data_IF_154991685983
#
_entry.id   IF_154991685983
#
_cell.length_a   1.000
_cell.length_b   1.000
_cell.length_c   1.000
_cell.angle_alpha   90.00
_cell.angle_beta   90.00
_cell.angle_gamma   90.00
#
_symmetry.space_group_name_H-M   'P 1'
#
loop_
_entity.id
_entity.type
_entity.pdbx_description
1 polymer ?
#
# COMPACT_ATOMS: atom_id res chain seq x y z
N UNK A 1 -1.56 -20.72 -8.22
CA UNK A 1 -0.64 -19.55 -7.53
C UNK A 1 0.69 -19.74 -8.94
N UNK A 2 0.92 -18.26 -8.94
CA UNK A 2 1.37 -17.99 -10.83
C UNK A 2 2.76 -16.93 -10.63
N UNK A 3 3.83 -17.08 -10.83
CA UNK A 3 5.15 -16.50 -10.59
C UNK A 3 5.37 -15.70 -12.23
N UNK A 4 5.23 -14.11 -12.11
CA UNK A 4 5.70 -13.60 -12.73
C UNK A 4 6.41 -12.24 -12.98
N UNK A 5 6.68 -11.60 -13.89
CA UNK A 5 7.02 -10.05 -13.53
C UNK A 5 6.05 -9.12 -14.17
N UNK A 6 6.30 -7.84 -13.81
CA UNK A 6 5.94 -6.70 -14.32
C UNK A 6 6.34 -5.44 -14.84
N UNK A 7 6.47 -5.40 -15.91
CA UNK A 7 7.24 -4.36 -16.38
C UNK A 7 7.21 -2.80 -15.51
N UNK A 8 8.03 -2.04 -15.13
CA UNK A 8 7.66 -1.19 -15.15
C UNK A 8 8.95 -0.15 -15.20
N UNK A 9 8.47 0.81 -15.54
CA UNK A 9 9.87 1.93 -16.63
C UNK A 9 11.21 1.08 -16.42
N UNK A 10 11.40 0.38 -17.13
CA UNK A 10 12.61 -0.25 -17.76
C UNK A 10 12.82 -1.54 -16.85
N UNK A 11 12.37 -2.09 -15.54
CA UNK A 11 12.67 -2.53 -14.53
C UNK A 11 11.71 -3.97 -14.73
N UNK A 12 11.68 -5.24 -14.41
CA UNK A 12 11.24 -6.27 -14.10
C UNK A 12 10.88 -6.18 -12.59
N UNK A 13 9.60 -6.20 -11.81
CA UNK A 13 9.37 -6.47 -10.84
C UNK A 13 9.19 -7.84 -10.66
N UNK A 14 9.50 -8.68 -9.97
CA UNK A 14 9.37 -9.74 -9.34
C UNK A 14 8.07 -9.94 -8.39
N UNK A 15 7.18 -10.85 -9.22
CA UNK A 15 5.57 -10.95 -8.78
C UNK A 15 4.89 -12.23 -8.40
N UNK A 16 3.73 -12.41 -7.87
CA UNK A 16 3.21 -13.68 -7.56
C UNK A 16 1.77 -13.31 -6.94
N UNK A 17 0.77 -13.99 -7.99
CA UNK A 17 -0.35 -14.25 -7.88
C UNK A 17 -0.68 -15.78 -7.28
N UNK A 18 -1.68 -15.33 -6.09
CA UNK A 18 -2.50 -16.90 -5.69
C UNK A 18 -3.82 -16.44 -6.29
N UNK A 19 -3.86 -17.58 -7.14
CA UNK A 19 -5.54 -17.59 -7.47
C UNK A 19 -5.98 -18.26 -7.16
N UNK A 20 -7.42 -17.22 -7.12
CA UNK A 20 -8.69 -18.22 -6.77
C UNK A 20 -9.19 -19.50 -7.25
N UNK A 21 -9.94 -20.64 -6.68
CA UNK A 21 -10.53 -22.06 -7.12
C UNK A 21 -11.86 -21.24 -8.26
N UNK A 22 -11.66 -22.14 -8.78
CA UNK A 22 -13.04 -21.70 -10.14
C UNK A 22 -12.81 -21.00 -11.49
N UNK A 23 -12.74 -21.05 -12.25
CA UNK A 23 -12.85 -20.30 -13.80
C UNK A 23 -12.81 -18.70 -13.91
N UNK A 24 -12.77 -17.88 -12.88
CA UNK A 24 -13.30 -16.73 -12.80
C UNK A 24 -14.21 -16.25 -14.23
N UNK A 25 -13.95 -14.85 -14.55
CA UNK A 25 -13.01 -13.59 -14.12
C UNK A 25 -12.99 -13.49 -12.35
N UNK A 26 -11.78 -13.57 -11.59
CA UNK A 26 -11.91 -13.64 -10.17
C UNK A 26 -11.67 -11.86 -10.22
N UNK A 27 -12.63 -11.56 -9.14
CA UNK A 27 -11.65 -9.62 -8.46
C UNK A 27 -10.49 -9.92 -8.08
N UNK A 28 -9.36 -9.03 -7.88
CA UNK A 28 -8.36 -8.79 -7.69
C UNK A 28 -7.71 -7.89 -6.29
N UNK A 29 -7.11 -8.16 -5.11
CA UNK A 29 -6.46 -7.41 -4.58
C UNK A 29 -4.88 -7.13 -5.26
N UNK A 30 -4.44 -6.25 -5.11
CA UNK A 30 -3.55 -5.91 -5.12
C UNK A 30 -2.82 -5.79 -3.25
N UNK A 31 -2.01 -6.72 -3.39
CA UNK A 31 -1.43 -6.70 -1.86
C UNK A 31 0.14 -5.73 -1.68
N UNK A 32 0.48 -4.62 -1.06
CA UNK A 32 1.33 -3.84 -0.76
C UNK A 32 2.25 -3.86 0.20
N UNK A 33 3.57 -4.39 0.33
CA UNK A 33 4.37 -3.92 1.15
C UNK A 33 4.88 -3.10 1.88
N UNK A 34 4.98 -3.04 2.96
CA UNK A 34 5.85 -1.68 3.82
C UNK A 34 7.37 -1.70 3.54
N UNK A 35 7.81 -0.76 4.28
CA UNK A 35 9.11 -0.35 4.20
C UNK A 35 10.10 -1.12 5.56
N UNK A 36 11.15 -1.80 5.13
CA UNK A 36 11.39 -2.18 3.89
C UNK A 36 11.36 -3.36 3.33
N UNK A 37 10.09 -3.91 3.71
CA UNK A 37 9.49 -5.25 3.42
C UNK A 37 9.57 -6.43 4.07
N UNK A 38 9.69 -6.46 5.18
CA UNK A 38 10.12 -7.50 6.02
C UNK A 38 8.93 -8.40 6.21
N UNK A 39 7.93 -7.73 6.51
CA UNK A 39 6.28 -8.19 6.60
C UNK A 39 5.61 -7.93 5.00
N UNK A 40 4.95 -9.22 4.57
CA UNK A 40 4.98 -8.93 3.07
C UNK A 40 3.30 -9.30 3.19
N UNK A 41 2.47 -9.61 4.37
CA UNK A 41 1.35 -9.98 4.45
C UNK A 41 0.80 -11.27 3.41
N UNK A 42 2.05 -12.06 3.21
CA UNK A 42 0.95 -13.14 2.14
C UNK A 42 0.41 -14.29 2.98
N UNK A 43 0.51 -14.38 4.38
CA UNK A 43 -0.95 -14.95 5.01
C UNK A 43 -2.17 -14.34 4.62
N UNK A 44 -2.18 -13.25 4.50
CA UNK A 44 -3.64 -12.16 4.43
C UNK A 44 -3.68 -12.07 2.98
N UNK A 45 -2.74 -12.42 2.11
CA UNK A 45 -3.18 -12.94 0.59
C UNK A 45 -4.02 -14.45 0.14
N UNK A 46 -3.19 -15.05 0.76
CA UNK A 46 -3.60 -16.77 0.59
C UNK A 46 -5.19 -16.54 1.55
N UNK A 47 -5.40 -16.01 2.39
CA UNK A 47 -6.80 -15.74 3.01
C UNK A 47 -7.72 -15.27 1.89
N UNK A 48 -7.48 -14.20 1.24
CA UNK A 48 -8.20 -13.73 0.22
C UNK A 48 -8.26 -14.61 -0.88
N UNK A 49 -7.35 -14.67 -1.15
CA UNK A 49 -7.46 -16.48 -2.52
C UNK A 49 -8.55 -17.22 -1.59
N UNK A 50 -8.82 -17.79 -0.66
CA UNK A 50 -9.69 -18.84 -0.11
C UNK A 50 -11.09 -17.94 -0.24
N UNK A 51 -11.29 -16.67 -0.07
CA UNK A 51 -12.25 -15.94 -0.11
C UNK A 51 -12.90 -15.50 -1.59
N UNK A 52 -12.36 -16.22 -2.23
CA UNK A 52 -12.26 -16.08 -3.84
C UNK A 52 -12.18 -14.77 -4.68
N UNK A 53 -10.92 -14.09 -4.31
CA UNK A 53 -10.94 -13.33 -4.89
C UNK A 53 -9.12 -13.62 -4.89
N UNK A 54 -8.55 -13.20 -6.40
CA UNK A 54 -7.12 -13.17 -6.86
C UNK A 54 -6.80 -12.36 -5.87
N UNK A 55 -5.41 -12.49 -5.35
CA UNK A 55 -4.16 -11.79 -4.40
C UNK A 55 -2.96 -11.85 -5.74
N UNK A 56 -2.50 -10.74 -6.00
CA UNK A 56 -1.29 -10.10 -6.19
C UNK A 56 -0.59 -9.61 -5.53
N UNK A 57 1.05 -9.54 -5.46
CA UNK A 57 1.79 -9.04 -4.43
C UNK A 57 3.06 -9.24 -5.28
N UNK A 58 3.61 -8.32 -5.33
CA UNK A 58 4.93 -8.04 -5.74
C UNK A 58 6.01 -6.82 -5.16
N UNK A 59 7.38 -7.16 -5.44
CA UNK A 59 8.30 -6.78 -4.62
C UNK A 59 8.63 -5.08 -5.84
N UNK A 60 8.71 -4.02 -5.21
CA UNK A 60 9.26 -2.64 -5.92
C UNK A 60 10.41 -2.81 -6.14
N UNK A 61 10.71 -1.66 -7.59
CA UNK A 61 12.06 -1.70 -8.35
C UNK A 61 13.19 -1.51 -6.94
N UNK A 62 14.12 -2.12 -7.14
CA UNK A 62 15.44 -2.62 -6.56
C UNK A 62 14.90 -2.39 -4.72
N UNK A 63 13.86 -3.41 -4.67
CA UNK A 63 13.40 -3.98 -3.80
C UNK A 63 13.36 -5.75 -3.62
N UNK A 64 14.23 -6.63 -2.40
CA UNK A 64 13.83 -7.93 -2.32
C UNK A 64 14.14 -8.85 -3.44
N UNK A 65 15.19 -8.27 -5.23
CA UNK A 65 15.95 -9.00 -5.47
C UNK A 65 14.54 -8.83 -6.96
N UNK A 66 13.40 -7.60 -6.84
CA UNK A 66 13.16 -6.74 -8.42
C UNK A 66 14.54 -5.81 -8.54
N UNK A 67 14.56 -5.70 -10.23
CA UNK A 67 15.81 -4.89 -10.55
C UNK A 67 15.72 -4.03 -10.07
N UNK A 68 16.49 -2.72 -10.78
CA UNK A 68 16.83 -1.01 -10.78
C UNK A 68 16.88 -0.27 -9.16
N UNK A 69 16.50 0.68 -8.66
CA UNK A 69 16.67 1.29 -7.78
C UNK A 69 15.75 1.29 -6.87
N UNK A 70 15.63 1.02 -5.71
CA UNK A 70 14.73 1.74 -4.62
C UNK A 70 14.31 3.27 -4.68
N UNK A 71 13.76 3.55 -4.48
CA UNK A 71 13.09 5.20 -4.01
C UNK A 71 11.36 4.88 -3.15
N UNK A 72 10.66 5.89 -2.83
CA UNK A 72 9.44 5.87 -2.13
C UNK A 72 8.41 6.15 -3.79
N UNK A 73 9.09 7.20 -4.57
CA UNK A 73 8.25 7.98 -5.86
C UNK A 73 8.15 6.83 -7.09
N UNK A 74 9.20 5.67 -6.89
CA UNK A 74 9.36 4.83 -7.56
C UNK A 74 8.33 3.81 -7.16
N UNK A 75 8.02 3.39 -5.86
CA UNK A 75 7.42 2.58 -5.69
C UNK A 75 5.85 2.96 -5.82
N UNK A 76 5.62 4.19 -5.86
CA UNK A 76 3.80 5.22 -6.53
C UNK A 76 3.94 4.59 -7.96
N UNK A 77 5.09 4.65 -8.67
CA UNK A 77 5.03 4.02 -9.94
C UNK A 77 4.82 2.48 -10.30
N UNK A 78 5.47 2.10 -9.26
CA UNK A 78 5.29 0.30 -9.49
C UNK A 78 4.08 0.06 -9.36
N UNK A 79 3.36 0.72 -8.33
CA UNK A 79 1.80 0.51 -8.00
C UNK A 79 0.65 0.43 -9.25
N UNK A 80 0.82 1.90 -9.84
CA UNK A 80 0.49 2.20 -10.79
C UNK A 80 0.73 1.31 -12.19
N UNK A 81 2.11 1.08 -12.52
CA UNK A 81 2.03 -0.21 -13.26
C UNK A 81 1.71 -1.44 -13.31
N UNK A 82 1.78 -1.71 -12.02
CA UNK A 82 0.82 -2.91 -11.54
C UNK A 82 -0.64 -3.08 -11.29
N UNK A 83 -1.32 -2.27 -11.58
CA UNK A 83 -2.46 -1.71 -11.77
C UNK A 83 -3.11 -2.02 -13.34
N UNK A 84 -1.95 -0.99 -14.70
CA UNK A 84 -1.73 -0.92 -15.26
C UNK A 84 -1.75 -2.22 -16.41
N UNK A 85 -0.73 -2.89 -15.55
CA UNK A 85 -0.57 -4.82 -15.98
C UNK A 85 -1.67 -5.50 -15.43
N UNK A 86 -2.65 -5.29 -14.50
CA UNK A 86 -3.88 -6.29 -14.17
C UNK A 86 -4.71 -5.73 -15.46
N UNK A 87 -5.00 -4.62 -16.36
CA UNK A 87 -5.94 -4.04 -16.90
C UNK A 87 -5.65 -4.44 -18.58
N UNK A 88 -4.04 -5.15 -18.93
CA UNK A 88 -4.34 -5.61 -20.14
C UNK A 88 -4.87 -6.80 -20.44
N UNK A 89 -5.40 -7.14 -21.42
CA UNK A 89 -6.42 -7.97 -21.48
C UNK A 89 -5.73 -9.79 -21.75
N UNK A 90 -4.68 -9.58 -22.19
CA UNK A 90 -4.00 -10.73 -22.06
C UNK A 90 -3.65 -11.27 -20.50
N UNK A 91 -2.85 -10.28 -19.77
CA UNK A 91 -2.67 -10.48 -18.86
C UNK A 91 -3.97 -11.21 -17.52
N UNK A 92 -5.13 -9.88 -17.88
CA UNK A 92 -6.17 -10.29 -17.01
C UNK A 92 -6.71 -11.84 -17.61
N UNK A 93 -6.97 -12.05 -18.60
CA UNK A 93 -7.67 -13.92 -19.26
C UNK A 93 -6.25 -14.71 -18.53
N UNK A 94 -5.14 -14.28 -18.64
CA UNK A 94 -4.29 -15.36 -17.89
C UNK A 94 -4.16 -15.16 -16.07
N UNK A 95 -4.35 -14.32 -15.26
CA UNK A 95 -4.43 -14.78 -14.21
C UNK A 95 -5.76 -15.07 -13.76
N UNK A 96 -6.70 -14.72 -14.72
CA UNK A 96 -8.12 -15.06 -14.71
C UNK A 96 -8.81 -13.66 -13.84
N UNK A 97 -7.94 -12.85 -13.71
CA UNK A 97 -8.72 -11.99 -12.88
C UNK A 97 -9.68 -10.82 -13.81
N UNK A 98 -10.94 -9.92 -13.21
CA UNK A 98 -11.73 -9.43 -13.52
C UNK A 98 -10.56 -7.92 -13.63
N UNK A 99 -10.70 -7.02 -14.90
CA UNK A 99 -9.69 -6.01 -14.68
C UNK A 99 -10.84 -4.85 -14.21
N UNK A 100 -11.53 -4.77 -13.95
CA UNK A 100 -12.29 -3.85 -13.51
C UNK A 100 -12.81 -4.21 -12.06
N UNK A 101 -12.74 -4.96 -11.63
CA UNK A 101 -12.48 -4.90 -10.03
C UNK A 101 -11.52 -5.46 -9.49
N UNK A 102 -10.45 -4.27 -9.64
CA UNK A 102 -8.72 -3.89 -8.76
C UNK A 102 -9.63 -2.99 -7.22
N UNK A 103 -8.90 -3.77 -6.08
CA UNK A 103 -8.82 -3.11 -4.83
C UNK A 103 -7.31 -3.40 -4.11
N UNK A 104 -7.01 -2.70 -4.05
CA UNK A 104 -5.90 -2.54 -3.12
C UNK A 104 -6.05 -2.37 -1.27
N UNK A 105 -4.84 -3.00 -0.76
CA UNK A 105 -4.47 -3.50 0.78
C UNK A 105 -3.14 -3.72 0.60
N UNK A 106 -2.70 -2.12 1.39
CA UNK A 106 -1.45 -2.61 1.61
C UNK A 106 -0.80 -1.65 3.26
N UNK A 107 0.13 -2.31 3.36
CA UNK A 107 0.56 -2.56 5.06
C UNK A 107 1.79 -1.01 5.03
N UNK A 108 1.90 -0.37 6.45
CA UNK A 108 2.62 0.78 6.46
C UNK A 108 2.76 1.43 5.34
N UNK A 109 4.15 1.28 5.01
CA UNK A 109 4.47 2.25 3.63
C UNK A 109 3.70 2.19 2.05
N UNK A 110 3.70 0.34 2.01
CA UNK A 110 2.24 -0.02 1.30
C UNK A 110 0.63 0.77 1.76
N UNK A 111 0.61 0.91 2.65
CA UNK A 111 -0.73 1.71 3.10
C UNK A 111 -0.81 3.12 2.44
N UNK A 112 0.38 3.95 2.30
CA UNK A 112 0.83 4.94 1.60
C UNK A 112 0.54 5.09 0.13
N UNK A 113 1.16 4.05 -0.56
CA UNK A 113 0.57 3.37 -1.70
C UNK A 113 -0.56 3.25 -2.53
N UNK A 114 -1.09 2.48 -1.39
CA UNK A 114 -2.39 1.97 -1.42
C UNK A 114 -3.43 3.48 -1.87
N UNK A 115 -3.22 4.64 -0.23
CA UNK A 115 -4.06 5.61 -0.27
C UNK A 115 -3.93 6.25 -1.40
N UNK A 116 -2.55 6.45 -2.17
CA UNK A 116 -2.24 7.52 -3.06
C UNK A 116 -3.17 6.48 -4.80
N UNK A 117 -2.54 5.45 -4.76
CA UNK A 117 -2.80 5.21 -6.07
C UNK A 117 -4.35 5.03 -6.54
N UNK A 118 -4.97 4.57 -4.56
CA UNK A 118 -6.52 4.48 -4.86
C UNK A 118 -7.48 5.69 -4.87
N UNK A 119 -6.60 6.87 -4.68
CA UNK A 119 -7.21 7.88 -4.45
C UNK A 119 -7.21 8.58 -6.11
N UNK A 120 -6.41 8.36 -6.78
CA UNK A 120 -5.83 8.95 -8.05
C UNK A 120 -6.35 8.06 -9.17
N UNK A 121 -6.62 7.21 -8.92
CA UNK A 121 -7.15 6.01 -9.98
C UNK A 121 -8.57 5.79 -9.49
N UNK A 122 -9.60 6.24 -10.02
CA UNK A 122 -11.59 5.89 -9.91
C UNK A 122 -11.70 4.68 -10.64
N UNK A 123 -10.87 4.21 -11.30
CA UNK A 123 -11.02 2.40 -11.64
C UNK A 123 -10.71 1.34 -10.33
N UNK A 124 -10.51 2.34 -9.20
CA UNK A 124 -9.95 1.17 -7.93
C UNK A 124 -11.30 1.33 -7.18
N UNK A 125 -11.81 0.01 -6.94
CA UNK A 125 -13.37 -0.06 -6.45
C UNK A 125 -13.13 -0.11 -5.00
N UNK A 126 -12.00 -0.53 -4.36
CA UNK A 126 -11.94 -0.29 -2.81
C UNK A 126 -9.97 0.01 -2.33
N UNK A 127 -10.36 0.68 -1.59
CA UNK A 127 -8.73 0.82 -0.80
C UNK A 127 -9.17 0.40 0.62
N UNK A 128 -7.91 -0.11 1.05
CA UNK A 128 -7.61 -0.96 1.95
C UNK A 128 -6.42 -0.35 3.04
N UNK A 129 -6.22 0.19 4.27
CA UNK A 129 -5.20 0.64 4.97
C UNK A 129 -4.80 -0.14 6.57
N UNK A 130 -3.64 -0.75 6.18
CA UNK A 130 -3.62 -1.58 7.40
C UNK A 130 -1.99 -0.63 7.94
N UNK A 131 -1.96 0.30 9.20
CA UNK A 131 -1.19 0.51 10.20
C UNK A 131 -0.29 1.28 9.02
N UNK A 132 -1.25 2.05 8.05
CA UNK A 132 -0.44 2.99 6.81
C UNK A 132 0.20 4.24 7.55
N UNK A 133 1.70 4.45 6.63
CA UNK A 133 2.46 5.51 6.97
C UNK A 133 2.03 6.53 6.03
N UNK A 134 1.75 7.99 6.56
CA UNK A 134 1.68 9.10 6.45
C UNK A 134 3.36 9.76 5.79
N UNK A 135 3.84 9.79 4.81
CA UNK A 135 4.52 10.55 4.22
C UNK A 135 5.12 11.97 4.96
N UNK A 136 3.77 12.53 5.10
CA UNK A 136 4.02 13.77 5.60
C UNK A 136 4.31 13.99 7.19
N UNK A 137 3.46 12.88 8.06
CA UNK A 137 4.03 12.77 9.20
C UNK A 137 4.91 11.94 9.43
N UNK A 138 5.55 11.54 8.70
CA UNK A 138 7.11 10.90 8.71
C UNK A 138 8.46 11.88 8.64
N UNK A 139 7.83 12.52 7.05
CA UNK A 139 8.77 13.26 7.16
C UNK A 139 9.10 14.68 8.29
N UNK A 140 8.12 14.73 9.23
CA UNK A 140 8.52 15.92 10.43
C UNK A 140 6.95 16.60 10.61
N UNK A 141 5.87 16.64 9.49
CA UNK A 141 5.40 16.99 8.92
C UNK A 141 5.53 18.95 8.94
N UNK A 142 4.66 19.94 9.88
CA UNK A 142 4.96 21.05 8.98
C UNK A 142 6.36 21.59 10.19
N UNK A 143 7.97 21.42 10.03
CA UNK A 143 9.06 21.78 10.41
C UNK A 143 9.29 22.94 10.35
N UNK A 144 9.71 23.59 10.92
CA UNK A 144 10.49 25.17 11.06
C UNK A 144 11.54 24.75 10.86
N UNK A 145 12.15 26.30 10.08
CA UNK A 145 13.09 26.11 9.04
C UNK A 145 14.17 26.02 10.08
N UNK A 146 14.38 26.59 10.95
CA UNK A 146 15.48 26.04 11.71
C UNK A 146 15.28 24.87 12.50
N UNK A 147 14.98 24.10 12.46
CA UNK A 147 14.66 23.00 12.80
C UNK A 147 14.59 21.74 11.32
N UNK A 148 14.95 22.01 10.35
CA UNK A 148 15.10 21.72 9.28
C UNK A 148 16.30 20.25 9.27
N UNK A 149 17.39 21.25 9.20
CA UNK A 149 18.88 20.48 9.91
C UNK A 149 18.67 18.66 10.68
N UNK A 150 17.83 19.60 12.05
CA UNK A 150 17.73 18.28 12.76
C UNK A 150 16.88 17.30 12.34
N UNK A 151 15.67 17.78 11.78
CA UNK A 151 14.44 16.68 11.26
C UNK A 151 14.80 16.04 10.00
N UNK A 152 15.95 16.41 9.25
CA UNK A 152 16.99 15.93 8.08
C UNK A 152 17.81 14.10 8.70
N UNK A 153 18.57 14.93 10.00
CA UNK A 153 19.37 14.05 10.42
C UNK A 153 18.60 12.83 11.32
N UNK A 154 17.50 12.94 11.67
CA UNK A 154 16.62 12.33 12.58
C UNK A 154 15.88 11.29 11.48
N UNK A 155 15.47 11.96 10.31
CA UNK A 155 14.83 10.97 9.26
C UNK A 155 15.92 9.74 8.45
N UNK A 156 17.09 10.23 8.33
CA UNK A 156 18.12 10.22 7.77
C UNK A 156 18.38 8.69 8.71
N UNK A 157 18.67 8.88 9.68
CA UNK A 157 18.73 7.89 11.15
C UNK A 157 17.34 6.98 11.19
N UNK A 158 16.38 7.23 10.83
CA UNK A 158 15.16 6.45 10.93
C UNK A 158 14.90 5.71 10.02
N UNK A 159 15.42 6.14 8.40
CA UNK A 159 15.29 5.24 7.44
C UNK A 159 16.23 3.93 7.83
N UNK A 160 17.86 4.51 7.86
CA UNK A 160 18.93 3.24 8.32
C UNK A 160 18.64 2.24 9.29
N UNK A 161 17.61 2.52 10.83
CA UNK A 161 17.60 1.90 11.67
C UNK A 161 16.33 1.17 11.34
N UNK A 162 15.49 0.99 10.21
CA UNK A 162 14.68 -0.04 9.65
C UNK A 162 15.65 -1.23 8.66
N UNK A 163 16.61 -0.45 8.70
CA UNK A 163 17.36 -1.64 8.15
C UNK A 163 16.95 -1.80 6.35
N UNK A 164 17.63 -0.65 5.99
CA UNK A 164 18.10 -0.62 4.24
C UNK A 164 18.31 -2.08 3.69
N UNK A 165 18.77 -2.95 4.34
CA UNK A 165 19.95 -3.95 3.39
C UNK A 165 19.19 -4.75 2.16
N UNK A 166 17.88 -5.00 2.04
CA UNK A 166 16.88 -5.42 1.24
C UNK A 166 16.93 -4.50 -0.03
N UNK A 167 17.27 -3.27 -0.18
CA UNK A 167 17.14 -1.88 -1.12
C UNK A 167 18.38 -2.15 -1.64
N UNK A 168 18.27 -2.12 -2.53
CA UNK A 168 19.68 -1.39 -3.78
C UNK A 168 18.97 0.06 -4.40
N UNK A 169 20.41 0.53 -4.71
CA UNK A 169 20.38 2.06 -5.19
C UNK A 169 19.98 3.14 -4.73
N UNK A 170 19.55 3.16 -3.14
CA UNK A 170 19.25 4.01 -2.26
C UNK A 170 20.32 4.17 -1.17
N UNK A 171 20.36 5.42 -0.48
CA UNK A 171 20.65 5.13 0.57
C UNK A 171 20.04 6.16 1.90
N UNK A 172 20.22 6.22 3.53
CA UNK A 172 19.38 7.00 3.93
C UNK A 172 18.82 8.76 3.50
N UNK A 173 20.52 9.12 3.22
CA UNK A 173 20.17 10.78 2.69
C UNK A 173 19.19 10.60 1.65
N UNK A 174 19.55 9.60 0.42
CA UNK A 174 18.64 9.88 -0.87
C UNK A 174 16.62 9.80 -0.28
N UNK A 175 16.66 8.96 0.51
CA UNK A 175 15.18 8.79 0.65
C UNK A 175 15.01 9.76 1.74
N UNK A 176 15.50 10.37 2.22
CA UNK A 176 14.92 11.38 3.62
C UNK A 176 15.03 12.59 2.63
N UNK A 177 15.97 13.32 1.45
CA UNK A 177 15.64 14.19 1.18
C UNK A 177 14.08 13.91 0.02
N UNK A 178 14.29 12.60 -1.17
CA UNK A 178 13.07 12.39 -1.27
C UNK A 178 11.78 13.04 -0.52
N UNK A 179 11.77 12.28 0.59
CA UNK A 179 10.31 12.60 1.63
C UNK A 179 10.18 13.93 1.62
N UNK A 180 11.45 14.63 2.15
CA UNK A 180 11.23 16.17 2.58
C UNK A 180 10.83 16.64 1.15
N UNK A 181 11.26 16.39 0.02
CA UNK A 181 11.07 17.23 -1.30
C UNK A 181 9.62 16.80 -1.56
N UNK A 182 8.77 15.87 -1.30
CA UNK A 182 7.77 15.94 -1.70
C UNK A 182 6.45 15.87 -0.09
N UNK A 183 7.23 16.32 0.79
CA UNK A 183 6.77 16.84 2.29
C UNK A 183 4.73 16.56 1.96
N UNK A 184 4.82 17.56 1.25
CA UNK A 184 3.37 18.30 1.14
C UNK A 184 2.74 17.54 0.45
N UNK A 185 3.15 17.07 -0.41
CA UNK A 185 2.52 16.25 -1.77
C UNK A 185 2.22 14.97 -1.25
N UNK A 186 2.96 14.29 -0.43
CA UNK A 186 2.60 13.31 0.06
C UNK A 186 2.08 12.92 1.58
N UNK A 187 0.86 14.06 1.85
CA UNK A 187 0.14 13.97 2.75
C UNK A 187 -0.80 13.04 2.62
N UNK A 188 -1.25 11.93 2.83
CA UNK A 188 -2.69 10.89 2.37
C UNK A 188 -4.05 11.67 2.61
N UNK A 189 -3.74 12.75 3.80
CA UNK A 189 -5.22 13.08 4.79
C UNK A 189 -5.72 14.07 3.20
N UNK A 190 -4.81 14.93 2.45
CA UNK A 190 -5.39 15.80 1.68
C UNK A 190 -5.91 15.12 0.40
N UNK A 191 -5.85 13.63 0.27
CA UNK A 191 -6.41 13.00 -0.98
C UNK A 191 -8.10 12.70 -0.83
N UNK A 192 -8.51 12.70 0.96
CA UNK A 192 -9.41 12.74 1.12
C UNK A 192 -11.05 12.80 -0.22
N UNK A 193 -11.35 14.39 -0.50
CA UNK A 193 -11.69 13.97 -1.58
C UNK A 193 -12.08 13.72 -2.81
N UNK A 194 -10.91 12.52 -3.51
CA UNK A 194 -10.55 11.55 -4.43
C UNK A 194 -10.76 10.42 -4.34
N UNK A 195 -10.92 10.08 -3.18
CA UNK A 195 -11.87 9.01 -2.68
C UNK A 195 -13.72 8.83 -3.46
N UNK A 196 -14.06 9.87 -3.16
CA UNK A 196 -15.37 10.33 -3.25
C UNK A 196 -16.13 8.81 -2.58
N UNK A 197 -17.11 8.14 -3.82
CA UNK A 197 -17.97 7.44 -2.49
C UNK A 197 -17.28 5.79 -2.84
N UNK A 198 -16.26 5.78 -3.11
CA UNK A 198 -15.05 4.41 -2.91
C UNK A 198 -15.03 3.69 -1.86
N UNK A 199 -15.45 2.90 -1.10
CA UNK A 199 -15.33 2.36 0.28
C UNK A 199 -13.55 2.73 0.38
N UNK A 200 -13.49 2.76 1.72
CA UNK A 200 -12.54 3.29 2.73
C UNK A 200 -12.15 1.97 3.71
N UNK A 201 -11.05 0.87 3.78
CA UNK A 201 -10.82 0.42 4.66
C UNK A 201 -10.05 1.01 5.82
N UNK A 202 -9.71 1.24 6.96
CA UNK A 202 -8.58 2.07 7.83
C UNK A 202 -8.57 1.15 9.25
N UNK A 203 -7.40 0.49 8.75
CA UNK A 203 -7.07 -0.58 10.28
C UNK A 203 -6.28 -0.02 11.17
N UNK A 204 -6.00 0.46 12.22
CA UNK A 204 -4.73 0.58 12.88
C UNK A 204 -4.79 -0.41 14.34
N UNK A 205 -3.12 -0.01 14.69
CA UNK A 205 -2.66 -0.49 15.79
C UNK A 205 -1.98 0.22 16.80
N UNK A 206 -1.49 -0.39 17.82
CA UNK A 206 -0.40 0.51 19.11
C UNK A 206 0.60 0.67 18.40
N UNK A 207 1.15 0.82 17.55
CA UNK A 207 1.93 1.21 16.42
C UNK A 207 2.44 2.87 16.38
N UNK A 208 1.83 3.74 16.52
CA UNK A 208 1.86 4.91 16.78
C UNK A 208 1.83 5.92 15.55
N UNK A 209 1.19 4.92 14.07
CA UNK A 209 0.70 4.84 12.90
C UNK A 209 -0.85 5.78 12.87
N UNK A 210 -1.51 5.29 14.10
CA UNK A 210 -3.40 5.14 14.09
C UNK A 210 -3.48 7.31 13.70
N UNK A 211 -2.79 8.39 14.10
CA UNK A 211 -3.52 9.63 14.19
C UNK A 211 -3.76 9.51 12.80
N UNK A 212 -2.49 9.81 11.90
CA UNK A 212 -2.83 10.21 10.09
C UNK A 212 -3.94 9.23 9.66
N UNK A 213 -4.00 8.41 10.14
CA UNK A 213 -5.02 7.38 8.99
C UNK A 213 -6.36 7.63 9.93
N UNK A 214 -6.57 7.70 10.82
CA UNK A 214 -7.84 8.86 11.60
C UNK A 214 -8.20 9.92 10.85
N UNK A 215 -7.50 10.53 10.74
CA UNK A 215 -7.59 11.84 10.04
C UNK A 215 -7.96 11.69 8.92
N UNK A 216 -7.85 10.90 7.94
CA UNK A 216 -8.21 10.51 6.80
C UNK A 216 -9.80 9.87 6.45
N UNK A 217 -9.69 8.99 7.28
CA UNK A 217 -10.93 8.47 7.87
C UNK A 217 -12.09 9.67 8.13
N UNK A 218 -11.72 10.47 9.37
CA UNK A 218 -12.84 11.39 9.15
C UNK A 218 -12.86 12.55 8.20
N UNK A 219 -11.85 12.65 7.29
CA UNK A 219 -11.97 13.82 6.55
C UNK A 219 -12.94 12.82 5.02
N UNK A 220 -12.81 11.49 4.85
CA UNK A 220 -13.56 10.68 3.84
C UNK A 220 -15.09 10.67 4.50
N UNK A 221 -15.04 10.22 5.24
CA UNK A 221 -16.88 10.67 5.77
C UNK A 221 -17.58 11.60 5.74
N UNK A 222 -16.31 13.04 5.48
CA UNK A 222 -17.47 14.09 5.14
C UNK A 222 -17.84 14.34 3.75
N UNK A 223 -17.55 13.41 2.47
CA UNK A 223 -17.71 13.62 1.37
C UNK A 223 -19.02 12.80 1.42
N UNK A 224 -20.18 12.90 -0.24
CA UNK A 224 -21.19 12.71 -0.04
C UNK A 224 -21.05 11.16 -0.46
N UNK A 225 -21.88 10.50 -0.15
CA UNK A 225 -22.03 8.41 0.03
C UNK A 225 -20.69 8.13 0.11
N UNK A 226 -19.74 8.89 1.45
CA UNK A 226 -18.56 8.03 1.83
C UNK A 226 -18.70 6.83 2.74
N UNK A 227 -18.01 5.57 2.17
CA UNK A 227 -18.15 4.25 2.71
C UNK A 227 -16.69 3.98 3.41
N UNK A 228 -16.71 4.51 4.54
CA UNK A 228 -15.45 4.12 5.84
C UNK A 228 -15.63 3.16 6.83
N UNK A 229 -15.08 1.55 7.12
CA UNK A 229 -14.90 1.17 7.88
C UNK A 229 -13.49 1.08 8.52
N UNK A 230 -13.62 1.83 10.09
CA UNK A 230 -12.44 1.58 10.78
C UNK A 230 -12.65 0.39 11.95
N UNK A 231 -11.26 -0.33 12.07
CA UNK A 231 -10.88 -1.26 12.99
C UNK A 231 -9.58 -0.46 13.87
N UNK A 232 -9.09 -0.72 15.02
CA UNK A 232 -8.44 -0.40 15.82
C UNK A 232 -7.85 -2.13 16.73
N UNK A 233 -6.96 -2.30 16.36
CA UNK A 233 -6.87 -3.61 17.14
C UNK A 233 -4.97 -2.92 18.01
N UNK A 234 -5.65 -3.37 19.61
CA UNK A 234 -3.98 -3.48 20.49
C UNK A 234 -2.86 -4.49 20.41
N UNK A 235 -2.53 -4.05 19.28
CA UNK A 235 -1.31 -5.18 19.21
C UNK A 235 -0.06 -4.48 18.36
N UNK A 236 1.12 -5.39 18.05
CA UNK A 236 2.10 -4.30 17.29
C UNK A 236 2.15 -4.32 15.93
N UNK A 237 3.34 -3.24 15.57
CA UNK A 237 3.23 -2.91 13.78
C UNK A 237 2.70 -3.91 12.95
N UNK A 238 3.14 -5.50 13.06
CA UNK A 238 2.67 -6.33 12.32
C UNK A 238 1.75 -7.10 12.29
N UNK A 239 0.83 -7.31 13.67
CA UNK A 239 -0.55 -7.72 14.12
C UNK A 239 -0.08 -9.37 14.48
N UNK A 240 1.27 -9.36 15.51
CA UNK A 240 1.64 -10.43 15.46
C UNK A 240 0.63 -11.29 16.12
N UNK A 241 0.22 -11.18 17.02
CA UNK A 241 -0.82 -11.93 17.98
C UNK A 241 -2.15 -12.02 17.14
N UNK A 242 -2.51 -10.80 16.21
CA UNK A 242 -4.08 -10.36 15.42
C UNK A 242 -4.53 -10.97 14.67
N UNK A 243 -3.43 -11.83 13.48
CA UNK A 243 -3.33 -12.27 12.02
C UNK A 243 -4.55 -12.69 11.51
N UNK A 244 -5.15 -13.83 13.04
CA UNK A 244 -6.23 -13.90 12.31
C UNK A 244 -7.77 -13.34 12.07
N UNK A 245 -7.51 -11.74 13.18
CA UNK A 245 -8.87 -10.92 13.29
C UNK A 245 -8.42 -10.05 12.32
N UNK A 246 -7.23 -9.77 11.95
CA UNK A 246 -6.66 -8.40 10.91
C UNK A 246 -7.35 -9.35 9.49
N UNK A 247 -7.02 -10.89 8.68
CA UNK A 247 -7.61 -11.30 7.94
C UNK A 247 -9.30 -11.12 7.82
N UNK A 248 -9.80 -11.40 8.72
CA UNK A 248 -11.62 -11.44 8.72
C UNK A 248 -12.13 -10.22 8.25
N UNK A 249 -11.11 -9.17 8.64
CA UNK A 249 -11.58 -7.94 8.85
C UNK A 249 -11.36 -7.40 7.59
N UNK A 250 -10.43 -7.80 7.14
CA UNK A 250 -10.30 -7.40 5.25
C UNK A 250 -11.18 -8.37 4.51
N UNK A 251 -10.92 -9.51 4.62
CA UNK A 251 -12.09 -10.74 4.20
C UNK A 251 -13.49 -10.02 3.96
N UNK A 252 -14.13 -9.82 5.07
CA UNK A 252 -15.36 -9.10 5.83
C UNK A 252 -15.42 -7.42 4.58
N UNK A 253 -14.90 -6.71 4.98
CA UNK A 253 -14.99 -5.66 4.00
C UNK A 253 -14.80 -5.86 2.33
N UNK A 254 -13.87 -7.26 1.55
CA UNK A 254 -13.81 -7.16 0.90
C UNK A 254 -15.56 -7.61 0.12
N UNK A 255 -15.73 -8.65 1.06
CA UNK A 255 -17.53 -9.01 0.98
C UNK A 255 -18.29 -7.99 0.53
N UNK A 256 -18.14 -6.65 0.98
CA UNK A 256 -19.07 -5.61 0.61
C UNK A 256 -18.49 -4.84 -0.57
N UNK A 257 -17.65 -5.09 -1.20
CA UNK A 257 -16.93 -4.42 -2.21
C UNK A 257 -17.41 -5.42 -3.55
N UNK A 258 -18.79 -4.65 -4.31
CA UNK A 258 -19.57 -5.44 -5.22
C UNK A 258 -19.75 -4.56 -6.68
#
# INVERSE_FOLDING_TARGET
>A
MDSFQIPSHGAQLNAIAYLAAGAGPHPVVIVLHGFPGNEKNLDLAQAIRRAGWNAVFFDYRGSWGSPGSFSFGNSIEDTEAAIAYLRVPANAARLRTDPKRIALVGHSMGGFMAAYAGSHDAGIVGTGLISAANFFDWSGGDVKPEQEAANHARLVKNIVENDILPLAGCTGESLADEMLLHRKEWNFVDYAAMFGSRPLLVITSDDGLAAPAGRLAAAVRQQPNAHVTEQHFATDHSYSDQRIALETTVLNWLGTLR
#
